data_IF_343895792299
#
_entry.id   IF_343895792299
#
_cell.length_a   1.000
_cell.length_b   1.000
_cell.length_c   1.000
_cell.angle_alpha   90.00
_cell.angle_beta   90.00
_cell.angle_gamma   90.00
#
_symmetry.space_group_name_H-M   'P 1'
#
loop_
_entity.id
_entity.type
_entity.pdbx_description
1 polymer ?
#
# COMPACT_ATOMS: atom_id res chain seq x y z
N UNK A 1 13.54 14.17 20.49
CA UNK A 1 14.03 13.80 18.95
C UNK A 1 13.07 12.52 18.83
N UNK A 2 12.15 12.63 18.41
CA UNK A 2 11.45 10.89 18.73
C UNK A 2 11.65 10.74 16.94
N UNK A 3 12.47 9.61 16.62
CA UNK A 3 12.19 9.15 15.09
C UNK A 3 10.68 8.89 14.84
N UNK A 4 10.04 9.36 14.25
CA UNK A 4 8.59 9.64 14.20
C UNK A 4 8.31 8.74 12.65
N UNK A 5 7.86 7.57 13.70
CA UNK A 5 7.21 6.55 12.63
C UNK A 5 7.99 5.68 11.78
N UNK A 6 7.79 4.36 12.34
CA UNK A 6 8.42 3.33 11.23
C UNK A 6 8.17 4.13 9.81
N UNK A 7 8.52 4.33 8.64
CA UNK A 7 8.30 4.63 7.38
C UNK A 7 7.64 3.72 6.72
N UNK A 8 7.66 2.20 7.12
CA UNK A 8 6.90 1.08 6.46
C UNK A 8 5.55 1.50 6.86
N UNK A 9 5.39 1.67 8.20
CA UNK A 9 3.80 1.57 8.56
C UNK A 9 3.59 3.18 7.91
N UNK A 10 4.00 4.00 7.84
CA UNK A 10 3.32 5.25 7.00
C UNK A 10 2.92 4.65 5.53
N UNK A 11 3.69 3.80 4.82
CA UNK A 11 3.42 3.81 3.74
C UNK A 11 2.10 2.93 3.72
N UNK A 12 2.49 1.83 4.54
CA UNK A 12 1.36 0.98 4.65
C UNK A 12 -0.48 2.10 5.15
N UNK A 13 -0.11 2.88 5.45
CA UNK A 13 -1.18 3.38 5.95
C UNK A 13 -1.51 4.71 4.57
N UNK A 14 -1.01 4.74 4.07
CA UNK A 14 -1.18 5.52 2.93
C UNK A 14 -2.15 3.88 1.82
N UNK A 15 -1.33 3.21 2.06
CA UNK A 15 -2.21 2.30 0.94
C UNK A 15 -3.66 1.75 1.27
N UNK A 16 -3.65 1.63 2.66
CA UNK A 16 -4.84 1.51 3.32
C UNK A 16 -6.11 2.41 2.82
N UNK A 17 -5.64 3.98 3.11
CA UNK A 17 -6.81 4.74 3.32
C UNK A 17 -6.78 4.59 1.65
N UNK A 18 -6.22 4.96 0.94
CA UNK A 18 -6.20 5.03 -1.09
C UNK A 18 -7.09 3.68 -1.63
N UNK A 19 -6.84 2.38 -1.03
CA UNK A 19 -7.32 1.10 -1.14
C UNK A 19 -8.97 1.42 -0.73
N UNK A 20 -9.45 1.96 0.64
CA UNK A 20 -10.77 2.29 1.03
C UNK A 20 -11.47 3.38 0.36
N UNK A 21 -10.69 4.35 -0.92
CA UNK A 21 -11.59 5.60 -1.49
C UNK A 21 -12.36 4.33 -3.40
N UNK A 22 -13.70 5.44 -2.99
CA UNK A 22 -14.37 4.62 -4.34
C UNK A 22 -14.22 4.65 -5.56
N UNK A 23 -13.38 6.28 -5.54
CA UNK A 23 -12.68 6.69 -7.11
C UNK A 23 -11.22 5.84 -7.27
N UNK A 24 -10.57 5.19 -6.23
CA UNK A 24 -9.27 5.12 -6.64
C UNK A 24 -8.85 3.35 -6.37
N UNK A 25 -9.67 2.51 -4.97
CA UNK A 25 -9.78 1.69 -4.07
C UNK A 25 -9.79 0.71 -5.59
N UNK A 26 -10.99 0.10 -6.30
CA UNK A 26 -10.63 -0.68 -7.48
C UNK A 26 -9.66 -0.89 -8.16
N UNK A 27 -9.25 0.45 -9.02
CA UNK A 27 -7.99 0.31 -10.00
C UNK A 27 -6.65 -0.06 -8.99
N UNK A 28 -6.63 0.70 -7.85
CA UNK A 28 -5.50 0.30 -6.89
C UNK A 28 -5.34 -1.20 -6.95
N UNK A 29 -6.34 -1.64 -6.13
CA UNK A 29 -6.63 -3.05 -5.46
C UNK A 29 -5.88 -3.91 -6.14
N UNK A 30 -6.47 -3.86 -7.76
CA UNK A 30 -6.38 -4.47 -9.16
C UNK A 30 -4.37 -4.76 -9.37
N UNK A 31 -3.94 -3.20 -9.53
CA UNK A 31 -2.98 -3.05 -9.45
C UNK A 31 -2.05 -3.96 -8.57
N UNK A 32 -2.16 -3.90 -7.03
CA UNK A 32 -1.13 -4.15 -6.03
C UNK A 32 -1.71 -5.80 -6.03
N UNK A 33 -2.98 -6.14 -6.43
CA UNK A 33 -2.64 -8.02 -6.84
C UNK A 33 -1.72 -8.52 -7.86
N UNK A 34 -1.00 -7.55 -9.00
CA UNK A 34 -0.48 -7.80 -10.36
C UNK A 34 1.07 -7.99 -9.39
N UNK A 35 1.64 -6.37 -9.01
CA UNK A 35 2.52 -6.30 -8.43
C UNK A 35 3.01 -7.32 -7.76
N UNK A 36 2.72 -7.26 -6.65
CA UNK A 36 2.71 -8.57 -5.82
C UNK A 36 3.21 -10.01 -6.15
N UNK A 37 2.46 -10.19 -7.32
CA UNK A 37 2.99 -11.70 -8.07
C UNK A 37 4.61 -11.54 -8.96
N UNK A 38 4.93 -10.15 -9.02
CA UNK A 38 6.30 -10.07 -9.63
C UNK A 38 7.21 -9.87 -8.56
N UNK A 39 6.65 -9.72 -7.14
CA UNK A 39 7.94 -9.97 -6.42
C UNK A 39 8.34 -11.27 -5.80
N UNK A 40 9.64 -11.10 -5.98
CA UNK A 40 10.36 -12.77 -4.99
C UNK A 40 9.88 -12.92 -4.01
N UNK A 41 9.52 -14.76 -4.55
CA UNK A 41 8.92 -15.48 -2.98
C UNK A 41 10.62 -15.20 -2.04
N UNK A 42 10.29 -14.92 -1.05
CA UNK A 42 11.14 -14.79 -0.07
C UNK A 42 11.59 -16.86 0.14
#
# INVERSE_FOLDING_TARGET
RYDTGDKLSYLKANIILASEREDLGPELCEWLREYTRTLPVG
#
